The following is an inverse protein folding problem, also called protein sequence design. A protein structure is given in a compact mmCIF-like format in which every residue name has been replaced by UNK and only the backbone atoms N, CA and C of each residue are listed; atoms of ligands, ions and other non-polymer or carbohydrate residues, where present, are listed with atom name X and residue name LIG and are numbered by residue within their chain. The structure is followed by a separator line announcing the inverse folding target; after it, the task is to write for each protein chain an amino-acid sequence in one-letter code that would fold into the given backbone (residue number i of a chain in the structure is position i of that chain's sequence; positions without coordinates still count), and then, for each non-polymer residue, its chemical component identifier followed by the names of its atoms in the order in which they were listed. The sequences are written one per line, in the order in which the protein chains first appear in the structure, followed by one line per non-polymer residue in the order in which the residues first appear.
data_IF_853250337599
#
_entry.id   IF_853250337599
#
_cell.length_a   1.000
_cell.length_b   1.000
_cell.length_c   1.000
_cell.angle_alpha   90.00
_cell.angle_beta   90.00
_cell.angle_gamma   90.00
#
_symmetry.space_group_name_H-M   'P 1'
#
loop_
_entity.id
_entity.type
_entity.pdbx_description
1 polymer ?
#
# COMPACT_ATOMS: atom_id res chain seq x y z
N UNK A 1 -9.90 3.17 -8.34
CA UNK A 1 -9.42 4.47 -7.74
C UNK A 1 -10.17 5.14 -9.11
N UNK A 2 -10.85 6.38 -8.61
CA UNK A 2 -11.66 7.35 -9.70
C UNK A 2 -11.15 8.54 -8.97
N UNK A 3 -11.70 10.06 -9.71
CA UNK A 3 -11.76 11.29 -9.53
C UNK A 3 -12.82 11.70 -9.75
N UNK A 4 -12.97 12.98 -9.16
CA UNK A 4 -14.46 13.82 -9.14
C UNK A 4 -13.69 15.24 -10.08
N UNK A 5 -14.58 14.64 -11.47
CA UNK A 5 -14.19 15.48 -12.37
C UNK A 5 -14.19 17.29 -12.21
N UNK A 6 -13.16 17.95 -12.10
CA UNK A 6 -12.99 19.18 -11.20
C UNK A 6 -14.09 19.87 -10.81
N UNK A 7 -13.81 19.09 -9.45
CA UNK A 7 -14.73 18.92 -7.62
C UNK A 7 -15.19 19.88 -7.36
N UNK A 8 -14.17 21.28 -7.09
CA UNK A 8 -14.55 22.58 -6.89
C UNK A 8 -15.67 23.69 -7.63
N UNK A 9 -15.83 23.04 -9.04
CA UNK A 9 -16.29 24.39 -9.97
C UNK A 9 -18.21 23.45 -9.83
N UNK A 10 -18.10 21.88 -9.05
CA UNK A 10 -19.31 21.11 -9.11
C UNK A 10 -20.17 22.19 -7.60
N UNK A 11 -19.29 22.90 -7.02
CA UNK A 11 -20.08 23.38 -5.62
C UNK A 11 -20.21 24.94 -5.79
N UNK A 12 -21.32 25.49 -5.64
CA UNK A 12 -21.48 26.79 -5.59
C UNK A 12 -21.03 27.74 -4.36
N UNK A 13 -20.71 28.50 -4.56
CA UNK A 13 -20.74 29.50 -3.63
C UNK A 13 -21.41 30.48 -2.94
N UNK A 14 -22.09 30.88 -1.72
CA UNK A 14 -22.98 31.82 -1.06
C UNK A 14 -22.91 33.03 -1.76
N UNK A 15 -23.95 33.42 -2.16
CA UNK A 15 -24.26 34.78 -2.85
C UNK A 15 -23.54 35.67 -2.09
N UNK A 16 -23.56 35.45 -0.97
CA UNK A 16 -23.10 37.23 -0.25
C UNK A 16 -21.38 36.90 -0.20
N UNK A 17 -20.82 35.83 -0.30
CA UNK A 17 -18.98 35.30 -0.45
C UNK A 17 -18.58 35.56 -2.09
N UNK A 18 -19.54 35.44 -3.08
CA UNK A 18 -18.98 35.64 -4.45
C UNK A 18 -18.25 36.89 -5.00
N UNK A 19 -18.81 37.74 -4.17
CA UNK A 19 -18.00 39.17 -4.73
C UNK A 19 -16.42 39.02 -4.13
N UNK A 20 -16.01 38.11 -3.00
CA UNK A 20 -14.45 37.73 -2.70
C UNK A 20 -13.99 37.27 -3.90
N UNK A 21 -14.53 36.27 -4.87
CA UNK A 21 -14.00 35.67 -5.65
C UNK A 21 -14.22 36.93 -7.80
N UNK A 22 -13.87 38.09 -7.10
CA UNK A 22 -14.13 38.88 -8.26
C UNK A 22 -12.98 39.26 -8.66
N UNK A 23 -12.63 38.82 -10.49
CA UNK A 23 -11.08 38.73 -10.95
C UNK A 23 -11.32 39.60 -12.30
N UNK A 24 -10.56 40.55 -12.68
CA UNK A 24 -10.14 41.19 -13.79
C UNK A 24 -9.77 40.60 -14.90
N UNK A 25 -10.62 41.15 -16.13
CA UNK A 25 -10.29 40.05 -17.32
C UNK A 25 -10.21 40.97 -18.60
N UNK A 26 -8.70 41.10 -19.92
CA UNK A 26 -8.92 41.92 -20.82
C UNK A 26 -9.34 41.06 -21.93
N UNK A 27 -10.64 41.54 -22.71
CA UNK A 27 -11.08 40.63 -23.51
C UNK A 27 -9.79 39.94 -24.75
N UNK A 28 -9.34 38.85 -25.23
CA UNK A 28 -8.98 38.65 -26.14
C UNK A 28 -7.40 38.81 -25.48
N UNK A 29 -6.86 38.98 -24.31
CA UNK A 29 -5.75 39.69 -24.01
C UNK A 29 -5.39 41.41 -24.49
N UNK A 30 -6.36 41.81 -24.79
CA UNK A 30 -5.85 43.70 -25.47
C UNK A 30 -5.92 44.39 -24.56
N UNK A 31 -5.24 44.52 -24.13
CA UNK A 31 -4.64 45.61 -22.92
C UNK A 31 -5.19 47.37 -23.34
N UNK A 32 -5.44 47.49 -24.35
CA UNK A 32 -6.00 49.00 -24.93
C UNK A 32 -7.71 48.83 -24.64
N UNK A 33 -8.46 47.66 -24.56
CA UNK A 33 -10.18 47.44 -24.05
C UNK A 33 -10.57 47.49 -23.10
N UNK A 34 -11.40 48.20 -22.65
CA UNK A 34 -11.68 48.20 -21.36
C UNK A 34 -11.68 46.89 -20.65
N UNK A 35 -11.21 47.10 -19.13
CA UNK A 35 -10.68 46.07 -17.90
C UNK A 35 -12.23 45.23 -18.22
N UNK A 36 -12.75 44.02 -17.96
CA UNK A 36 -14.06 43.70 -17.79
C UNK A 36 -13.73 42.62 -16.48
N UNK A 37 -15.44 43.17 -15.55
CA UNK A 37 -15.15 42.85 -14.27
C UNK A 37 -16.04 41.40 -14.25
N UNK A 38 -15.11 40.07 -13.99
CA UNK A 38 -15.76 38.68 -13.71
C UNK A 38 -15.84 38.34 -11.77
N UNK A 39 -16.99 37.59 -11.54
CA UNK A 39 -16.65 36.85 -10.46
C UNK A 39 -17.46 35.58 -10.75
N UNK A 40 -16.22 34.41 -10.02
CA UNK A 40 -16.72 33.13 -9.74
C UNK A 40 -18.18 32.75 -8.89
N UNK A 41 -18.72 32.16 -9.75
CA UNK A 41 -20.02 31.52 -8.35
C UNK A 41 -19.96 30.30 -8.27
N UNK A 42 -18.92 29.54 -8.13
CA UNK A 42 -18.20 27.94 -7.51
C UNK A 42 -17.48 28.29 -6.59
N UNK A 43 -16.67 27.12 -5.95
CA UNK A 43 -15.45 26.93 -5.58
C UNK A 43 -14.75 26.74 -6.66
N UNK A 44 -13.25 27.75 -6.31
CA UNK A 44 -12.08 28.10 -7.46
C UNK A 44 -10.68 27.28 -6.78
N UNK A 45 -10.11 26.94 -7.68
CA UNK A 45 -9.04 26.45 -7.69
C UNK A 45 -7.75 27.34 -6.93
N UNK A 46 -6.86 26.84 -5.73
CA UNK A 46 -6.27 27.83 -5.21
C UNK A 46 -6.70 28.52 -3.91
N UNK A 47 -8.38 28.28 -4.27
CA UNK A 47 -8.71 29.49 -2.17
C UNK A 47 -8.56 28.35 -1.16
N UNK A 48 -7.61 28.51 -0.04
CA UNK A 48 -7.73 27.61 0.91
C UNK A 48 -8.94 26.92 1.69
N UNK A 49 -10.13 27.56 1.34
CA UNK A 49 -11.60 27.13 1.74
C UNK A 49 -12.48 26.17 0.62
N UNK A 50 -11.77 26.34 -0.52
CA UNK A 50 -12.84 25.50 -1.68
C UNK A 50 -12.48 23.90 -1.14
N UNK A 51 -11.32 23.47 -0.93
CA UNK A 51 -11.33 21.57 -0.61
C UNK A 51 -12.09 21.65 0.27
N UNK A 52 -12.12 22.15 1.47
CA UNK A 52 -12.92 21.80 2.74
C UNK A 52 -14.28 21.74 2.64
N UNK A 53 -14.76 22.85 1.72
CA UNK A 53 -16.54 23.22 1.50
C UNK A 53 -16.74 21.97 0.55
N UNK A 54 -15.86 21.72 -0.89
CA UNK A 54 -16.43 20.78 -1.62
C UNK A 54 -16.51 19.38 -0.94
N UNK A 55 -15.22 19.07 0.08
CA UNK A 55 -15.70 17.97 0.77
C UNK A 55 -16.60 17.89 1.59
N UNK A 56 -17.09 18.58 2.03
CA UNK A 56 -18.38 18.86 3.46
C UNK A 56 -19.56 18.51 2.21
N UNK A 57 -19.52 19.10 1.05
CA UNK A 57 -21.16 19.14 0.19
C UNK A 57 -20.63 17.13 -0.66
N UNK A 58 -19.78 16.61 -0.67
CA UNK A 58 -19.81 15.43 -0.81
C UNK A 58 -20.15 14.54 0.22
N UNK A 59 -19.44 15.13 1.50
CA UNK A 59 -19.99 13.95 2.60
C UNK A 59 -21.48 14.21 3.00
N UNK A 60 -21.63 15.50 2.41
CA UNK A 60 -23.04 15.81 2.74
C UNK A 60 -24.07 14.70 1.91
N UNK A 61 -23.60 14.81 0.72
CA UNK A 61 -24.47 13.88 -0.66
C UNK A 61 -24.63 12.65 0.25
N UNK A 62 -23.17 11.89 0.55
CA UNK A 62 -23.83 11.02 1.45
C UNK A 62 -23.85 10.65 2.80
N UNK A 63 -24.93 11.61 3.31
CA UNK A 63 -25.32 11.45 4.73
C UNK A 63 -26.83 11.58 4.05
N UNK A 64 -27.06 12.58 3.56
CA UNK A 64 -28.37 12.85 2.94
C UNK A 64 -29.03 11.87 2.12
N UNK A 65 -28.44 10.82 1.78
CA UNK A 65 -28.81 9.49 0.66
C UNK A 65 -28.50 7.98 1.31
N UNK A 66 -27.89 8.02 2.70
CA UNK A 66 -27.87 7.01 3.76
C UNK A 66 -29.16 5.85 3.52
N UNK A 67 -30.20 6.51 3.65
CA UNK A 67 -31.28 5.09 3.74
C UNK A 67 -31.39 4.82 2.21
N UNK A 68 -30.72 5.28 1.18
CA UNK A 68 -31.38 4.61 -0.25
C UNK A 68 -29.78 4.08 -1.57
N UNK A 69 -28.59 3.68 -0.02
CA UNK A 69 -27.52 3.19 -0.68
C UNK A 69 -26.80 2.54 0.81
N UNK A 70 -26.04 0.97 0.14
CA UNK A 70 -25.68 0.73 1.33
C UNK A 70 -24.43 1.22 2.09
N UNK A 71 -24.46 0.74 3.19
CA UNK A 71 -24.04 1.35 4.16
C UNK A 71 -22.32 1.53 3.62
N UNK A 72 -21.99 0.52 3.25
CA UNK A 72 -20.77 0.59 2.68
C UNK A 72 -20.16 1.69 1.68
N UNK A 73 -20.75 2.15 0.90
CA UNK A 73 -21.13 3.03 -0.53
C UNK A 73 -20.83 4.16 0.39
N UNK A 74 -21.49 4.78 1.76
CA UNK A 74 -21.53 5.52 2.32
C UNK A 74 -20.35 5.85 3.34
N UNK A 75 -19.95 4.89 3.63
CA UNK A 75 -18.18 4.53 4.22
C UNK A 75 -17.49 5.06 2.96
N UNK A 76 -17.32 4.55 1.80
CA UNK A 76 -16.82 4.93 0.91
C UNK A 76 -16.12 6.17 0.73
N UNK A 77 -17.28 7.15 0.59
CA UNK A 77 -17.37 8.52 0.55
C UNK A 77 -16.57 9.29 2.20
N UNK A 78 -16.97 8.41 3.22
CA UNK A 78 -16.42 9.49 4.01
C UNK A 78 -14.77 9.09 4.60
N UNK A 79 -14.38 7.56 4.06
CA UNK A 79 -13.19 7.01 4.60
C UNK A 79 -12.38 7.35 3.66
N UNK A 80 -12.46 6.71 2.41
CA UNK A 80 -11.61 6.72 1.06
C UNK A 80 -11.58 7.81 -0.53
N UNK A 81 -12.08 8.97 0.17
CA UNK A 81 -11.56 9.91 -0.54
C UNK A 81 -10.82 10.64 0.16
N UNK A 82 -9.58 11.33 -0.35
CA UNK A 82 -8.37 12.07 -0.38
C UNK A 82 -9.01 13.51 -0.80
N UNK A 83 -9.33 14.28 -0.77
CA UNK A 83 -10.43 15.30 -1.34
C UNK A 83 -11.07 14.82 -3.14
N UNK A 84 -10.87 14.92 -4.01
CA UNK A 84 -11.73 14.48 -5.11
C UNK A 84 -11.10 13.19 -5.76
N UNK A 85 -9.88 12.51 -5.23
CA UNK A 85 -9.57 11.21 -5.02
C UNK A 85 -9.89 10.26 -4.31
N UNK A 86 -10.40 9.27 -5.09
CA UNK A 86 -11.56 7.70 -4.24
C UNK A 86 -10.22 6.41 -4.69
N UNK A 87 -9.79 6.43 -3.73
CA UNK A 87 -9.17 4.97 -3.03
C UNK A 87 -9.55 3.71 -2.61
N UNK A 88 -10.39 2.98 -3.05
CA UNK A 88 -11.29 2.30 -2.67
C UNK A 88 -10.33 0.66 -2.99
N UNK A 89 -10.48 -0.15 -2.01
CA UNK A 89 -9.78 -1.25 -2.33
C UNK A 89 -10.87 -2.38 -1.94
N UNK A 90 -11.19 -3.47 -2.78
CA UNK A 90 -12.21 -4.71 -2.55
C UNK A 90 -11.08 -5.93 -2.56
N UNK A 91 -12.16 -6.97 -1.46
CA UNK A 91 -11.69 -8.15 -1.94
C UNK A 91 -11.84 -9.20 -3.05
N UNK A 92 -13.12 -8.80 -3.85
CA UNK A 92 -13.78 -9.35 -4.64
C UNK A 92 -13.72 -8.74 -5.88
N UNK A 93 -13.89 -9.02 -7.21
CA UNK A 93 -13.96 -8.32 -8.40
C UNK A 93 -15.61 -7.86 -8.62
N UNK A 94 -16.25 -8.74 -8.05
CA UNK A 94 -18.00 -8.42 -8.29
C UNK A 94 -18.03 -7.11 -7.13
N UNK A 95 -17.74 -6.82 -6.16
CA UNK A 95 -18.15 -6.28 -4.90
C UNK A 95 -17.27 -5.07 -5.55
N UNK A 96 -16.55 -5.04 -6.21
CA UNK A 96 -15.27 -3.61 -6.34
C UNK A 96 -16.11 -3.32 -7.63
N UNK A 97 -17.18 -3.95 -8.41
CA UNK A 97 -17.88 -3.60 -9.69
C UNK A 97 -19.12 -2.63 -9.08
N UNK A 98 -19.96 -3.75 -8.28
CA UNK A 98 -20.93 -2.71 -7.41
C UNK A 98 -20.73 -1.63 -6.75
N UNK A 99 -19.69 -1.56 -6.28
CA UNK A 99 -19.22 -0.23 -5.30
C UNK A 99 -19.14 0.76 -6.27
N UNK A 100 -18.14 0.80 -7.26
CA UNK A 100 -17.91 1.59 -8.22
C UNK A 100 -19.22 1.81 -8.49
N UNK A 101 -20.44 1.33 -9.28
CA UNK A 101 -21.67 1.81 -9.55
C UNK A 101 -22.33 2.45 -8.86
N UNK A 102 -22.81 1.54 -7.55
CA UNK A 102 -23.31 2.55 -6.64
C UNK A 102 -23.09 3.49 -6.02
N UNK A 103 -21.07 3.47 -5.86
CA UNK A 103 -20.53 4.92 -5.86
C UNK A 103 -21.10 6.08 -6.98
N UNK A 104 -20.52 5.98 -8.14
CA UNK A 104 -21.12 6.73 -8.99
C UNK A 104 -22.59 7.13 -9.00
N UNK A 105 -23.47 6.23 -9.06
CA UNK A 105 -25.04 6.63 -8.68
C UNK A 105 -25.03 7.56 -7.72
N UNK A 106 -24.70 7.50 -6.17
CA UNK A 106 -24.26 8.25 -5.15
C UNK A 106 -23.52 9.53 -5.57
N UNK A 107 -22.61 9.46 -6.27
CA UNK A 107 -22.14 10.90 -6.63
C UNK A 107 -22.98 12.17 -7.13
N UNK A 108 -23.81 11.21 -8.40
CA UNK A 108 -24.39 11.70 -9.31
C UNK A 108 -25.60 12.01 -8.38
N UNK A 109 -26.19 11.69 -7.69
CA UNK A 109 -27.03 12.39 -6.65
C UNK A 109 -26.76 13.69 -6.07
N UNK A 110 -25.82 13.80 -5.62
CA UNK A 110 -25.21 15.30 -5.43
C UNK A 110 -24.67 16.31 -6.27
N UNK A 111 -24.53 15.87 -7.78
CA UNK A 111 -24.14 16.84 -8.85
C UNK A 111 -22.66 16.06 -9.30
N UNK A 112 -22.16 15.26 -8.34
CA UNK A 112 -20.49 14.82 -8.63
C UNK A 112 -20.24 14.12 -9.70
N UNK A 113 -19.55 13.91 -10.56
CA UNK A 113 -19.27 12.77 -11.58
C UNK A 113 -18.28 12.83 -11.25
N UNK A 114 -17.93 11.23 -11.03
CA UNK A 114 -16.35 10.00 -10.97
C UNK A 114 -15.97 9.83 -12.50
N UNK A 115 -14.68 9.67 -12.58
CA UNK A 115 -14.13 9.74 -14.03
C UNK A 115 -12.63 9.14 -13.57
N UNK A 116 -11.66 9.13 -14.55
CA UNK A 116 -10.33 8.85 -14.26
C UNK A 116 -10.48 7.70 -13.90
N UNK A 117 -11.01 6.56 -13.59
CA UNK A 117 -11.14 4.91 -13.50
C UNK A 117 -9.76 3.89 -14.14
N UNK A 118 -9.41 3.87 -12.94
CA UNK A 118 -8.48 2.96 -12.37
C UNK A 118 -8.20 1.74 -12.04
N UNK A 119 -7.38 1.04 -12.60
CA UNK A 119 -7.77 -0.53 -11.27
C UNK A 119 -6.68 -1.68 -11.61
N UNK A 120 -5.97 -2.07 -11.04
CA UNK A 120 -5.08 -3.46 -11.04
C UNK A 120 -6.07 -4.63 -11.43
N UNK A 121 -7.32 -4.62 -11.61
CA UNK A 121 -8.08 -5.42 -12.49
C UNK A 121 -8.72 -5.62 -13.86
N UNK A 122 -8.33 -5.73 -14.68
CA UNK A 122 -8.82 -5.45 -15.92
C UNK A 122 -11.00 -5.89 -15.85
N UNK A 123 -11.25 -7.03 -15.26
CA UNK A 123 -12.91 -6.98 -15.11
C UNK A 123 -13.64 -6.11 -14.53
N UNK A 124 -12.81 -5.50 -13.40
CA UNK A 124 -13.10 -4.41 -12.90
C UNK A 124 -13.30 -3.10 -13.91
N UNK A 125 -12.17 -3.02 -14.37
CA UNK A 125 -12.22 -1.82 -16.12
C UNK A 125 -13.33 -2.29 -17.06
N UNK A 126 -13.45 -3.55 -17.23
CA UNK A 126 -14.10 -3.44 -18.05
C UNK A 126 -15.99 -3.39 -18.04
N UNK A 127 -16.09 -4.06 -16.38
CA UNK A 127 -17.66 -3.14 -15.80
C UNK A 127 -18.03 -1.87 -15.96
N UNK A 128 -16.74 -1.00 -16.04
CA UNK A 128 -16.83 0.83 -16.12
C UNK A 128 -16.98 1.13 -17.43
N UNK A 129 -17.53 2.11 -17.65
CA UNK A 129 -17.80 3.16 -19.29
C UNK A 129 -16.31 3.61 -19.40
N UNK A 130 -15.93 2.69 -21.25
CA UNK A 130 -14.87 3.81 -21.20
C UNK A 130 -14.79 4.64 -21.51
N UNK A 131 -15.54 5.72 -21.91
CA UNK A 131 -15.32 6.98 -21.20
C UNK A 131 -14.97 7.86 -19.52
N UNK A 132 -15.02 7.13 -18.87
CA UNK A 132 -14.93 7.16 -17.51
C UNK A 132 -13.59 6.26 -17.15
N UNK A 133 -12.85 6.15 -18.10
CA UNK A 133 -11.54 5.86 -17.86
C UNK A 133 -10.36 6.21 -18.09
N UNK A 134 -8.95 6.62 -17.16
CA UNK A 134 -8.26 7.38 -17.79
C UNK A 134 -7.74 7.41 -18.63
N UNK A 135 -7.52 8.76 -19.47
CA UNK A 135 -6.04 8.85 -20.70
C UNK A 135 -6.05 7.75 -21.03
N UNK A 136 -5.26 6.93 -20.58
CA UNK A 136 -3.88 6.01 -20.53
C UNK A 136 -4.45 4.70 -20.79
N UNK A 137 -5.74 4.54 -19.74
CA UNK A 137 -6.46 3.34 -19.79
C UNK A 137 -7.12 3.16 -21.04
N UNK A 138 -8.29 4.63 -21.40
CA UNK A 138 -9.08 4.57 -22.68
C UNK A 138 -8.61 3.97 -24.07
N UNK A 139 -7.35 3.90 -23.95
CA UNK A 139 -6.44 3.57 -25.63
C UNK A 139 -6.19 2.20 -25.29
N UNK A 140 -6.59 1.79 -24.44
CA UNK A 140 -5.78 0.48 -24.31
C UNK A 140 -7.00 -1.18 -24.96
N UNK A 141 -6.13 -2.28 -25.60
CA UNK A 141 -6.93 -3.02 -25.72
C UNK A 141 -6.32 -3.68 -24.46
N UNK A 142 -7.57 -3.94 -23.65
CA UNK A 142 -7.72 -4.91 -22.16
C UNK A 142 -7.49 -5.98 -22.12
N UNK A 143 -7.71 -7.05 -23.53
CA UNK A 143 -7.27 -8.68 -23.77
C UNK A 143 -6.11 -8.46 -23.92
N UNK A 144 -5.30 -7.64 -24.28
CA UNK A 144 -3.77 -7.69 -25.37
C UNK A 144 -2.51 -7.24 -24.85
N UNK A 145 -3.18 -5.71 -24.67
CA UNK A 145 -1.93 -4.84 -23.57
C UNK A 145 -1.96 -4.83 -22.12
N UNK A 146 -0.34 -4.35 -21.96
CA UNK A 146 -0.31 -4.27 -20.48
C UNK A 146 -0.83 -3.26 -19.81
N UNK A 147 -1.75 -3.03 -18.68
CA UNK A 147 -1.91 -2.43 -17.83
C UNK A 147 -0.81 -1.34 -17.40
N UNK A 148 -1.23 0.00 -17.81
CA UNK A 148 0.12 1.58 -17.15
C UNK A 148 0.29 1.64 -16.30
N UNK A 149 1.46 2.12 -16.43
CA UNK A 149 1.76 2.76 -14.99
C UNK A 149 0.92 4.45 -14.39
N UNK A 150 0.30 4.25 -13.52
CA UNK A 150 -0.40 5.70 -13.16
C UNK A 150 -0.32 6.16 -11.50
N UNK A 151 -0.33 7.09 -11.49
CA UNK A 151 0.13 7.72 -10.15
C UNK A 151 -1.85 7.56 -9.22
N UNK A 152 -0.88 7.09 -8.06
CA UNK A 152 -1.93 6.90 -6.74
C UNK A 152 -1.43 8.53 -6.02
N UNK A 153 -1.96 9.40 -5.46
CA UNK A 153 -1.98 10.58 -4.45
C UNK A 153 -0.28 10.49 -4.55
N UNK A 154 0.16 11.30 -6.11
CA UNK A 154 1.16 11.60 -6.12
C UNK A 154 2.61 10.05 -6.69
N UNK A 155 1.90 9.31 -5.92
CA UNK A 155 3.14 7.70 -6.05
C UNK A 155 2.83 7.11 -7.28
N UNK A 156 4.26 6.62 -7.87
CA UNK A 156 4.08 5.91 -9.11
C UNK A 156 3.43 4.48 -9.08
N UNK A 157 2.55 4.67 -9.48
CA UNK A 157 1.65 3.05 -9.48
C UNK A 157 1.62 1.81 -10.63
N UNK A 158 2.34 0.61 -10.68
CA UNK A 158 2.17 -0.13 -11.39
C UNK A 158 1.10 -1.04 -11.41
N UNK A 159 -0.58 -0.68 -12.26
CA UNK A 159 -1.86 -1.35 -11.94
C UNK A 159 -1.38 -2.95 -12.49
N UNK A 160 -0.46 -3.46 -13.22
CA UNK A 160 0.13 -4.63 -13.66
C UNK A 160 0.38 -5.43 -12.53
N UNK A 161 1.48 -5.23 -11.61
CA UNK A 161 2.17 -6.00 -10.79
C UNK A 161 1.26 -5.61 -9.77
N UNK A 162 0.62 -4.65 -9.37
CA UNK A 162 -0.01 -4.15 -7.97
C UNK A 162 1.24 -3.43 -7.05
N UNK A 163 2.27 -2.41 -7.38
CA UNK A 163 3.59 -2.08 -7.03
C UNK A 163 3.44 -0.64 -7.05
N UNK A 164 4.01 -0.13 -6.08
CA UNK A 164 4.39 1.22 -6.17
C UNK A 164 6.06 1.22 -6.73
N UNK A 165 6.95 1.91 -7.64
CA UNK A 165 7.58 2.38 -8.21
C UNK A 165 7.90 3.82 -7.97
N UNK A 166 9.44 3.97 -7.69
CA UNK A 166 9.59 5.38 -7.45
C UNK A 166 11.08 5.60 -8.90
N UNK A 167 10.18 6.00 -9.86
CA UNK A 167 11.30 6.92 -11.05
C UNK A 167 11.74 8.28 -10.52
N UNK A 168 13.10 8.20 -10.20
CA UNK A 168 13.81 9.42 -10.74
C UNK A 168 14.43 9.97 -11.36
N UNK A 169 13.44 10.83 -12.31
CA UNK A 169 13.93 11.76 -12.82
C UNK A 169 15.11 13.01 -12.50
N UNK A 170 16.45 12.62 -12.70
CA UNK A 170 17.79 13.19 -12.08
C UNK A 170 18.05 13.67 -13.06
N UNK A 171 17.50 15.20 -13.04
CA UNK A 171 17.46 16.17 -13.95
C UNK A 171 19.06 16.50 -13.73
N UNK A 172 19.70 17.05 -14.38
CA UNK A 172 21.39 17.15 -14.41
C UNK A 172 20.92 18.93 -13.61
N UNK A 173 21.23 18.85 -12.22
CA UNK A 173 21.38 20.16 -11.98
C UNK A 173 23.45 20.88 -11.63
N UNK A 174 23.67 21.87 -11.70
CA UNK A 174 24.63 22.38 -11.22
C UNK A 174 24.84 21.89 -9.87
N UNK A 175 25.72 21.88 -9.07
CA UNK A 175 26.17 21.43 -8.27
C UNK A 175 26.17 22.51 -7.09
N UNK A 176 25.34 23.23 -6.58
CA UNK A 176 25.06 24.57 -5.81
C UNK A 176 23.95 24.17 -4.76
N UNK A 177 23.87 24.78 -3.49
CA UNK A 177 23.18 24.65 -2.70
C UNK A 177 21.46 24.18 -3.22
N UNK A 178 20.87 24.93 -3.94
CA UNK A 178 20.00 25.14 -5.27
C UNK A 178 19.41 23.89 -6.13
N UNK A 179 20.66 23.39 -6.35
CA UNK A 179 20.74 22.49 -7.16
C UNK A 179 20.78 20.76 -6.65
N UNK A 180 21.11 20.81 -5.62
CA UNK A 180 20.89 19.63 -4.48
C UNK A 180 19.81 19.98 -4.25
N UNK A 181 18.99 20.84 -3.55
CA UNK A 181 17.84 20.66 -3.08
C UNK A 181 16.52 20.60 -3.74
N UNK A 182 16.81 21.17 -5.35
CA UNK A 182 15.97 21.12 -6.12
C UNK A 182 15.94 19.11 -6.46
N UNK A 183 16.82 18.86 -6.52
CA UNK A 183 16.54 17.38 -6.89
C UNK A 183 16.52 16.30 -5.08
N UNK A 184 16.67 16.84 -4.52
CA UNK A 184 16.47 16.04 -3.14
C UNK A 184 15.26 16.11 -2.69
N UNK A 185 14.40 17.47 -3.14
CA UNK A 185 12.87 17.51 -3.24
C UNK A 185 11.55 17.31 -4.26
N UNK A 186 12.74 16.98 -5.58
CA UNK A 186 11.92 15.56 -6.39
C UNK A 186 11.78 14.44 -6.16
N UNK A 187 11.98 14.26 -5.14
CA UNK A 187 12.23 12.91 -4.61
C UNK A 187 10.83 12.67 -4.07
N UNK A 188 9.48 12.04 -4.19
CA UNK A 188 8.03 12.17 -3.80
C UNK A 188 8.00 11.02 -3.10
N UNK A 189 8.47 10.54 -1.25
CA UNK A 189 8.44 9.67 -0.99
C UNK A 189 7.96 9.60 0.19
N UNK A 190 6.14 10.16 0.30
CA UNK A 190 5.07 10.78 1.96
C UNK A 190 5.21 9.35 2.37
N UNK A 191 5.57 8.36 2.07
CA UNK A 191 6.00 7.11 3.25
C UNK A 191 6.68 6.50 3.90
N UNK A 192 8.20 7.03 3.25
CA UNK A 192 9.30 6.71 3.87
C UNK A 192 9.93 5.81 3.04
N UNK A 193 9.46 4.68 2.46
CA UNK A 193 10.28 3.83 1.95
C UNK A 193 11.65 4.16 1.24
N UNK A 194 11.84 5.14 1.12
CA UNK A 194 13.53 5.64 0.72
C UNK A 194 14.36 6.45 1.37
N UNK A 195 13.24 6.86 2.96
CA UNK A 195 14.31 7.92 3.65
C UNK A 195 15.52 7.31 4.38
N UNK A 196 15.98 6.11 3.71
CA UNK A 196 17.25 5.85 4.44
C UNK A 196 18.52 5.90 3.10
N UNK A 197 17.60 5.86 1.83
CA UNK A 197 18.19 6.40 0.63
C UNK A 197 18.71 7.60 0.80
N UNK A 198 17.52 8.82 1.22
CA UNK A 198 17.21 10.29 1.04
C UNK A 198 18.10 10.83 2.45
N UNK A 199 18.59 10.28 3.06
CA UNK A 199 19.08 10.54 4.53
C UNK A 199 20.78 11.58 3.66
N UNK A 200 21.29 10.79 3.51
CA UNK A 200 22.83 11.30 3.27
C UNK A 200 22.81 12.67 2.21
N UNK A 201 21.69 12.92 0.58
CA UNK A 201 21.47 13.84 0.81
C UNK A 201 21.03 14.85 1.39
N UNK A 202 19.92 14.22 2.35
CA UNK A 202 19.48 15.78 3.35
C UNK A 202 20.73 16.58 4.26
N UNK A 203 21.98 15.35 4.44
CA UNK A 203 23.07 15.84 5.37
C UNK A 203 23.72 16.98 4.57
N UNK A 204 24.08 16.66 3.35
CA UNK A 204 25.04 17.70 2.41
C UNK A 204 23.91 18.60 2.70
N UNK A 205 22.85 18.49 2.29
CA UNK A 205 22.35 20.04 2.20
C UNK A 205 22.15 20.73 3.72
N UNK A 206 22.07 19.94 4.95
CA UNK A 206 22.68 20.59 5.80
C UNK A 206 23.95 21.17 6.24
N UNK A 207 24.87 20.47 5.68
CA UNK A 207 25.96 21.00 6.27
C UNK A 207 26.39 22.06 5.49
N UNK A 208 25.83 22.07 3.58
CA UNK A 208 26.25 23.83 2.86
C UNK A 208 25.12 24.81 4.07
N UNK A 209 24.14 23.83 4.58
CA UNK A 209 23.60 25.15 5.56
C UNK A 209 24.02 25.70 6.74
N UNK A 210 24.45 24.95 7.63
CA UNK A 210 25.40 24.79 8.66
C UNK A 210 26.69 26.02 8.15
N UNK A 211 27.46 25.70 6.96
CA UNK A 211 28.66 26.27 6.46
C UNK A 211 28.41 27.52 5.28
N UNK A 212 26.99 28.22 5.61
CA UNK A 212 26.96 29.02 5.26
C UNK A 212 26.77 29.71 3.62
N UNK A 213 26.72 28.11 2.84
CA UNK A 213 26.69 28.39 1.56
C UNK A 213 25.63 29.34 0.67
N UNK A 214 25.77 30.23 -0.60
CA UNK A 214 25.05 30.75 -1.03
C UNK A 214 24.06 29.88 -1.91
N UNK A 215 23.21 30.26 -2.58
CA UNK A 215 22.27 29.22 -3.16
C UNK A 215 22.85 28.48 -4.43
N UNK A 216 23.60 29.72 -5.29
CA UNK A 216 24.59 29.43 -6.47
C UNK A 216 25.82 29.41 -6.57
N UNK A 217 26.44 29.25 -5.52
CA UNK A 217 28.02 28.79 -5.05
C UNK A 217 28.04 27.25 -5.05
N UNK A 218 29.02 27.00 -5.58
CA UNK A 218 29.84 25.72 -6.29
C UNK A 218 30.36 25.17 -4.79
N UNK A 219 29.61 23.48 -4.48
CA UNK A 219 30.28 23.18 -3.60
C UNK A 219 31.48 22.60 -3.45
N UNK A 220 32.25 22.39 -2.10
CA UNK A 220 33.72 22.04 -2.12
C UNK A 220 33.65 20.02 -2.72
N UNK A 221 34.89 20.01 -3.28
CA UNK A 221 35.01 18.52 -4.49
C UNK A 221 34.78 17.58 -2.91
N UNK A 222 35.12 17.95 -2.02
CA UNK A 222 34.53 16.26 -0.47
C UNK A 222 33.38 16.06 -1.07
N UNK A 223 32.11 17.61 -1.01
CA UNK A 223 30.64 17.29 -0.83
C UNK A 223 30.22 17.09 -2.75
N UNK A 224 31.07 17.48 -3.58
CA UNK A 224 30.66 16.61 -4.30
C UNK A 224 30.73 15.29 -4.81
N UNK A 225 31.61 14.64 -4.17
CA UNK A 225 32.04 13.59 -5.06
C UNK A 225 31.30 13.13 -4.07
N UNK A 226 30.09 12.84 -2.38
CA UNK A 226 29.72 12.03 -1.74
C UNK A 226 28.39 12.68 -2.74
N UNK A 227 27.89 13.58 -3.44
CA UNK A 227 26.99 13.80 -3.88
C UNK A 227 26.80 13.22 -5.41
N UNK A 228 27.47 13.01 -5.97
CA UNK A 228 27.62 11.89 -7.47
C UNK A 228 27.46 10.49 -6.60
N UNK A 229 28.43 10.27 -5.52
CA UNK A 229 28.38 8.83 -5.02
C UNK A 229 26.46 8.20 -5.40
N UNK A 230 25.57 9.46 -4.37
CA UNK A 230 24.26 9.36 -4.24
C UNK A 230 23.04 9.27 -5.17
N UNK A 231 23.92 9.90 -6.14
CA UNK A 231 23.00 10.84 -7.58
C UNK A 231 23.14 9.31 -8.57
N UNK A 232 24.40 8.30 -8.14
CA UNK A 232 24.72 6.91 -8.68
C UNK A 232 23.97 5.63 -8.03
N UNK A 233 23.93 5.70 -6.39
CA UNK A 233 23.63 5.22 -5.96
C UNK A 233 21.44 4.66 -6.02
N UNK A 234 21.12 6.41 -5.98
CA UNK A 234 19.61 6.96 -6.67
C UNK A 234 19.13 6.12 -8.18
N UNK A 235 19.76 5.94 -9.08
CA UNK A 235 19.83 5.28 -10.51
C UNK A 235 20.12 4.17 -10.09
N UNK A 236 19.98 3.25 -9.35
CA UNK A 236 20.06 1.94 -9.18
C UNK A 236 18.42 1.51 -8.58
N UNK A 237 18.17 2.75 -7.95
CA UNK A 237 16.71 2.39 -7.70
C UNK A 237 15.57 2.35 -8.54
N UNK A 238 15.95 2.61 -9.47
CA UNK A 238 15.10 2.35 -10.73
C UNK A 238 14.36 1.53 -10.93
N UNK A 239 15.09 0.28 -10.20
CA UNK A 239 14.23 -1.25 -10.28
C UNK A 239 13.67 -1.90 -8.72
N UNK A 240 13.97 -0.67 -7.89
CA UNK A 240 13.17 -0.84 -7.02
C UNK A 240 10.96 -0.93 -6.74
N UNK A 241 11.09 -1.75 -5.78
CA UNK A 241 9.71 -1.67 -6.33
C UNK A 241 9.30 -2.14 -4.58
N UNK A 242 7.36 -1.79 -4.92
CA UNK A 242 6.99 -2.12 -2.97
C UNK A 242 5.75 -2.31 -3.36
N UNK A 243 5.29 -3.46 -2.99
CA UNK A 243 4.11 -4.44 -3.32
C UNK A 243 2.85 -3.10 -2.18
N UNK A 244 1.66 -2.67 -3.33
CA UNK A 244 1.01 -1.62 -2.88
C UNK A 244 -0.39 -2.38 -1.34
N UNK A 245 0.15 -3.62 -1.79
CA UNK A 245 -1.01 -4.46 -0.58
C UNK A 245 0.05 -4.77 0.38
N UNK A 246 0.13 -4.39 1.69
CA UNK A 246 0.36 -5.13 2.81
C UNK A 246 -0.02 -6.68 2.82
N UNK A 247 -0.96 -7.03 2.45
CA UNK A 247 -1.57 -8.19 2.77
C UNK A 247 -1.49 -9.42 1.72
N UNK A 248 -0.63 -10.83 1.38
CA UNK A 248 -0.38 -11.36 0.13
C UNK A 248 -1.79 -11.75 -0.42
N UNK A 249 -2.43 -11.88 -1.75
CA UNK A 249 -3.44 -12.31 -2.19
C UNK A 249 -3.85 -13.71 -1.55
N UNK A 250 -3.12 -14.49 -1.57
CA UNK A 250 -3.62 -15.78 -1.10
C UNK A 250 -3.13 -16.01 0.91
N UNK A 251 -2.93 -15.35 1.38
CA UNK A 251 -2.55 -15.16 2.96
C UNK A 251 -4.17 -15.54 3.29
N UNK A 252 -5.26 -15.34 2.99
CA UNK A 252 -6.35 -15.30 3.39
C UNK A 252 -6.97 -14.52 4.87
N UNK A 253 -7.74 -14.87 5.98
CA UNK A 253 -8.15 -13.86 6.42
C UNK A 253 -7.23 -14.11 7.85
N UNK A 254 -6.77 -12.95 8.54
CA UNK A 254 -5.58 -12.47 9.72
C UNK A 254 -6.68 -13.12 10.41
N UNK A 255 -5.78 -13.89 11.75
CA UNK A 255 -6.43 -14.00 12.72
C UNK A 255 -6.08 -12.99 14.10
N UNK A 256 -4.60 -12.78 13.52
CA UNK A 256 -3.91 -11.49 14.56
C UNK A 256 -2.99 -10.85 13.22
N UNK A 257 -3.25 -9.57 14.04
CA UNK A 257 -1.88 -8.33 13.66
C UNK A 257 -0.92 -7.98 14.55
N UNK A 258 -0.20 -7.61 14.36
CA UNK A 258 0.72 -6.88 15.53
C UNK A 258 1.68 -5.72 14.74
N UNK A 259 2.02 -4.50 14.49
CA UNK A 259 2.94 -3.62 14.53
C UNK A 259 4.13 -3.69 15.47
N UNK A 260 5.38 -3.80 14.63
CA UNK A 260 6.54 -3.95 15.40
C UNK A 260 7.45 -2.89 14.85
N UNK A 261 7.74 -1.85 15.96
CA UNK A 261 8.51 -1.23 15.62
C UNK A 261 9.64 -1.23 16.01
N UNK A 262 10.76 -0.74 15.21
CA UNK A 262 12.03 -0.67 15.87
C UNK A 262 12.33 0.94 15.82
N UNK A 263 13.29 1.37 15.95
CA UNK A 263 13.69 2.88 16.36
C UNK A 263 15.30 2.44 16.56
N UNK A 264 16.03 3.49 16.43
CA UNK A 264 17.15 3.69 16.74
C UNK A 264 17.68 5.23 15.80
N UNK A 265 18.69 6.10 16.72
CA UNK A 265 19.03 6.99 16.74
C UNK A 265 20.85 7.32 16.80
N UNK A 266 21.20 8.39 15.82
CA UNK A 266 22.89 8.25 15.85
C UNK A 266 22.60 10.17 16.01
N UNK A 267 24.02 10.50 16.32
CA UNK A 267 24.30 11.99 15.87
C UNK A 267 24.04 12.50 14.50
N UNK A 268 23.79 11.44 13.81
CA UNK A 268 23.31 11.89 12.43
C UNK A 268 21.95 11.60 11.76
N UNK A 269 21.10 11.46 12.75
CA UNK A 269 19.59 11.17 12.26
C UNK A 269 19.08 10.25 13.21
N UNK A 270 17.92 9.64 13.50
CA UNK A 270 17.40 9.07 13.76
C UNK A 270 16.04 8.26 12.44
N UNK A 271 16.10 7.00 12.54
CA UNK A 271 15.77 5.91 11.78
C UNK A 271 14.44 5.11 12.86
N UNK A 272 13.26 5.35 11.74
CA UNK A 272 12.43 3.98 12.51
C UNK A 272 12.04 3.09 11.34
N UNK A 273 11.51 2.02 11.57
CA UNK A 273 11.20 1.16 10.80
C UNK A 273 10.39 0.09 11.23
N UNK A 274 8.86 -0.14 10.90
CA UNK A 274 7.65 -0.59 10.77
C UNK A 274 7.05 -1.65 9.91
N UNK A 275 7.35 -2.93 11.03
CA UNK A 275 6.82 -4.53 10.20
C UNK A 275 5.55 -4.75 10.76
N UNK A 276 4.65 -4.89 9.55
CA UNK A 276 3.03 -5.51 9.79
C UNK A 276 3.44 -7.11 9.96
N UNK A 277 3.27 -7.78 10.91
CA UNK A 277 3.55 -9.51 11.09
C UNK A 277 1.76 -9.92 11.37
N UNK A 278 1.40 -10.03 10.06
CA UNK A 278 -0.24 -10.75 10.10
C UNK A 278 0.23 -12.33 9.95
N UNK A 279 -0.91 -13.01 11.09
CA UNK A 279 -0.97 -14.21 11.32
C UNK A 279 -2.33 -15.11 10.47
N UNK A 280 -2.35 -15.71 10.12
CA UNK A 280 -3.52 -16.53 9.31
C UNK A 280 -3.85 -18.19 10.09
N UNK A 281 -4.37 -18.73 9.97
CA UNK A 281 -4.42 -20.17 10.54
C UNK A 281 -3.73 -21.01 9.64
N UNK A 282 -3.47 -20.88 8.56
CA UNK A 282 -2.60 -21.87 7.76
C UNK A 282 -1.62 -21.54 7.45
N UNK A 283 -0.93 -20.23 7.27
CA UNK A 283 0.85 -20.14 7.43
C UNK A 283 1.09 -20.25 8.89
N UNK A 284 0.14 -20.21 10.16
CA UNK A 284 0.39 -21.00 11.60
C UNK A 284 0.61 -22.34 11.38
N UNK A 285 -0.48 -23.07 11.22
CA UNK A 285 -0.48 -24.46 10.54
C UNK A 285 0.99 -25.10 10.06
N UNK A 286 1.33 -24.00 8.65
CA UNK A 286 2.18 -24.55 7.60
C UNK A 286 3.70 -24.34 8.83
N UNK A 287 4.03 -22.70 8.91
CA UNK A 287 5.17 -22.93 10.32
C UNK A 287 5.47 -24.39 11.24
N UNK A 288 4.11 -24.10 11.64
CA UNK A 288 4.17 -24.96 13.30
C UNK A 288 4.69 -26.44 12.40
N UNK A 289 3.86 -27.01 11.11
CA UNK A 289 4.30 -28.24 10.59
C UNK A 289 5.59 -28.15 10.03
N UNK A 290 6.14 -26.96 9.51
CA UNK A 290 7.89 -26.98 8.97
C UNK A 290 8.60 -26.83 10.26
N UNK A 291 8.60 -26.43 11.20
CA UNK A 291 8.95 -26.14 12.37
C UNK A 291 9.51 -27.70 12.90
N UNK A 292 10.97 -27.95 13.19
CA UNK A 292 11.20 -29.81 13.71
C UNK A 292 10.92 -28.98 15.30
N UNK A 293 11.64 -27.78 15.76
CA UNK A 293 11.32 -27.63 17.33
C UNK A 293 10.13 -27.87 18.21
N UNK A 294 8.86 -26.83 17.28
CA UNK A 294 7.48 -26.52 17.43
C UNK A 294 7.19 -28.36 17.09
N UNK A 295 7.40 -29.25 15.99
CA UNK A 295 7.01 -30.72 16.25
C UNK A 295 7.60 -31.25 17.45
N UNK A 296 8.77 -31.72 17.90
CA UNK A 296 9.39 -32.34 18.95
C UNK A 296 8.59 -31.94 20.38
N UNK A 297 8.25 -30.53 20.54
CA UNK A 297 7.94 -30.05 21.67
C UNK A 297 6.51 -30.37 21.79
N UNK A 298 5.64 -30.48 20.49
CA UNK A 298 3.81 -31.00 20.67
C UNK A 298 3.86 -32.47 20.47
N UNK A 299 5.13 -33.23 20.21
CA UNK A 299 4.82 -34.83 19.98
C UNK A 299 4.14 -35.44 21.17
N UNK A 300 2.88 -36.27 21.15
CA UNK A 300 2.33 -37.12 22.30
C UNK A 300 3.40 -37.46 22.63
N UNK A 301 3.93 -38.38 23.92
CA UNK A 301 4.72 -39.40 24.50
C UNK A 301 4.00 -40.15 24.22
N UNK A 302 5.34 -41.52 23.14
CA UNK A 302 4.80 -42.84 22.87
C UNK A 302 4.14 -43.77 24.11
N UNK A 303 3.52 -44.37 24.08
CA UNK A 303 2.86 -45.75 25.02
C UNK A 303 3.55 -46.70 24.54
N UNK A 304 3.88 -47.48 25.47
CA UNK A 304 4.49 -48.45 25.29
C UNK A 304 3.36 -49.25 24.66
N UNK A 305 3.36 -50.01 23.26
CA UNK A 305 2.58 -50.89 23.06
C UNK A 305 3.08 -52.43 23.86
N UNK A 306 3.02 -53.13 24.90
CA UNK A 306 3.00 -54.43 25.14
C UNK A 306 2.07 -55.60 24.37
N UNK A 307 2.47 -56.59 24.05
CA UNK A 307 1.84 -57.29 23.31
C UNK A 307 1.21 -58.31 24.53
N UNK A 308 -0.32 -58.50 24.38
CA UNK A 308 -0.95 -59.46 24.99
C UNK A 308 0.44 -60.23 25.35
N UNK A 309 0.00 -60.33 27.10
CA UNK A 309 0.52 -61.82 27.58
C UNK A 309 0.25 -62.93 27.28
N UNK A 310 0.99 -64.45 27.49
CA UNK A 310 0.60 -65.29 26.73
C UNK A 310 -0.35 -65.73 28.27
N UNK A 311 -1.27 -66.58 27.53
CA UNK A 311 -2.35 -66.99 28.45
C UNK A 311 -1.78 -67.72 30.01
N UNK A 312 -0.74 -68.20 29.81
CA UNK A 312 0.05 -69.07 30.45
C UNK A 312 1.08 -68.19 31.57
N UNK A 313 1.12 -67.02 31.40
CA UNK A 313 1.80 -66.12 32.32
C UNK A 313 0.40 -65.41 33.43
N UNK A 314 -0.81 -65.59 32.93
CA UNK A 314 -2.13 -65.11 33.18
C UNK A 314 -2.97 -65.61 33.63
N UNK A 315 -2.86 -67.05 33.88
CA UNK A 315 -3.98 -67.90 34.29
C UNK A 315 -3.13 -68.30 35.75
N UNK A 316 -3.62 -68.28 37.08
CA UNK A 316 -3.43 -69.10 38.08
C UNK A 316 -3.93 -70.47 38.10
N UNK A 317 -3.42 -71.28 37.09
CA UNK A 317 -4.02 -72.81 37.30
C UNK A 317 -3.05 -73.57 37.69
N UNK A 318 -1.86 -73.19 37.74
CA UNK A 318 -0.55 -73.73 38.79
C UNK A 318 0.15 -72.95 39.30
N UNK A 319 0.55 -73.57 40.87
CA UNK A 319 1.49 -73.06 41.50
C UNK A 319 3.10 -72.70 40.80
N UNK A 320 3.43 -71.92 41.09
CA UNK A 320 5.10 -71.86 40.33
C UNK A 320 6.03 -73.20 40.95
N UNK A 321 6.39 -73.62 40.42
CA UNK A 321 7.10 -75.33 40.67
C UNK A 321 6.42 -76.30 40.16
N UNK A 322 5.43 -75.58 39.81
CA UNK A 322 4.45 -77.35 39.36
C UNK A 322 4.42 -78.39 38.57
N UNK A 323 5.67 -77.91 37.70
CA UNK A 323 6.09 -78.62 36.57
C UNK A 323 7.65 -78.49 36.72
N UNK A 324 8.24 -79.11 36.99
CA UNK A 324 9.82 -79.00 36.70
C UNK A 324 10.42 -80.00 36.22
N UNK A 325 10.98 -79.47 35.30
CA UNK A 325 11.82 -80.46 34.12
C UNK A 325 13.61 -80.51 34.78
N UNK A 326 14.18 -81.61 34.78
CA UNK A 326 15.37 -81.73 35.07
C UNK A 326 15.86 -82.33 33.79
N UNK A 327 16.76 -81.46 33.06
CA UNK A 327 17.59 -81.66 32.22
C UNK A 327 18.53 -83.30 32.49
N UNK A 328 18.79 -84.00 32.10
CA UNK A 328 19.83 -85.52 32.60
C UNK A 328 20.73 -85.30 31.33
N UNK A 329 20.37 -84.66 30.27
CA UNK A 329 21.27 -85.23 29.37
C UNK A 329 22.15 -83.85 28.62
N UNK A 330 22.04 -82.54 29.30
CA UNK A 330 22.70 -81.48 29.02
C UNK A 330 22.67 -81.16 27.46
N UNK A 331 23.52 -80.34 27.15
CA UNK A 331 23.72 -79.54 25.94
C UNK A 331 24.01 -80.60 24.48
N UNK A 332 22.67 -80.84 24.00
CA UNK A 332 23.10 -81.10 22.36
C UNK A 332 23.40 -80.46 21.74
N UNK A 333 24.83 -80.82 21.46
CA UNK A 333 25.61 -80.23 19.71
C UNK A 333 24.71 -80.45 18.62
N UNK A 334 23.93 -79.60 17.82
CA UNK A 334 23.17 -79.35 17.28
C UNK A 334 23.91 -78.90 15.73
N UNK A 335 24.31 -79.66 14.90
CA UNK A 335 25.48 -79.24 13.59
C UNK A 335 24.01 -78.59 12.89
N UNK A 336 24.25 -77.40 12.66
CA UNK A 336 23.28 -76.39 11.90
C UNK A 336 24.02 -76.96 10.31
N UNK A 337 23.31 -77.54 9.61
CA UNK A 337 23.04 -77.59 8.32
C UNK A 337 23.15 -76.61 7.21
#
# INVERSE_FOLDING_TARGET
MSDVKSMFYQVKVAEEDKDFLRFLWWPNGDLTKEIAEYRMTVHLFGAVSSPSCACYALRRTADDHRSSFPQEVIDTVHRHFYVDDCLRSSKSVEKAVKIAHDLSDLCHKGGFHLTQWISNSRDVLQAIPEKEHSKNVSELNLDRDQLPEERALGLQWCMESDTFNFRMDCKERAYTRRGILSVVSSVYDPLGYLAAVTLPAKQILQDLCRRNFAWDEEIPDILTQQWISWLNDLKELSGFQVSRCLKPHDFGPPVHAQLHHFADASESGYGTVTYLRLQNEAAARRVLSSCVFCKHHRAKSCEQKMADLPRERTTPDLPPFTNVGVDYFGPFEIKQG
#
